data_IF_656003376651
#
_entry.id   IF_656003376651
#
_cell.length_a   1.000
_cell.length_b   1.000
_cell.length_c   1.000
_cell.angle_alpha   90.00
_cell.angle_beta   90.00
_cell.angle_gamma   90.00
#
_symmetry.space_group_name_H-M   'P 1'
#
loop_
_entity.id
_entity.type
_entity.pdbx_description
1 polymer ?
#
# COMPACT_ATOMS: atom_id res chain seq x y z
N UNK A 1 1.34 28.79 6.79
CA UNK A 1 1.20 27.76 5.72
C UNK A 1 1.66 26.53 5.65
N UNK A 2 1.10 25.34 4.81
CA UNK A 2 1.51 24.57 4.69
C UNK A 2 2.46 23.97 3.36
N UNK A 3 3.87 23.60 3.53
CA UNK A 3 4.90 23.62 2.60
C UNK A 3 4.51 22.76 1.16
N UNK A 4 3.83 21.36 1.91
CA UNK A 4 2.86 20.94 1.19
C UNK A 4 2.07 21.56 -0.06
N UNK A 5 1.15 22.67 0.59
CA UNK A 5 0.35 23.13 0.05
C UNK A 5 0.88 24.03 -1.37
N UNK A 6 1.75 24.57 -0.67
CA UNK A 6 3.20 25.65 -1.75
C UNK A 6 3.66 25.16 -2.76
N UNK A 7 4.05 24.07 -2.54
CA UNK A 7 4.54 23.29 -3.36
C UNK A 7 3.65 22.36 -4.43
N UNK A 8 2.58 22.04 -3.85
CA UNK A 8 1.62 21.34 -4.49
C UNK A 8 1.11 22.83 -6.02
N UNK A 9 0.88 23.99 -5.45
CA UNK A 9 0.82 25.06 -6.20
C UNK A 9 1.97 25.26 -7.17
N UNK A 10 2.88 25.10 -6.92
CA UNK A 10 4.18 25.98 -7.60
C UNK A 10 4.16 24.78 -8.93
N UNK A 11 4.01 23.62 -8.42
CA UNK A 11 4.18 22.50 -9.69
C UNK A 11 2.43 22.37 -10.37
N UNK A 12 1.44 23.27 -9.91
CA UNK A 12 0.24 23.12 -11.23
C UNK A 12 0.54 24.56 -11.71
N UNK A 13 1.29 25.02 -11.49
CA UNK A 13 1.59 26.33 -11.85
C UNK A 13 2.88 26.30 -12.98
N UNK A 14 3.53 24.70 -12.82
CA UNK A 14 4.72 24.78 -14.05
C UNK A 14 5.96 25.02 -13.29
N UNK A 15 6.13 25.52 -11.97
CA UNK A 15 6.94 26.47 -11.29
C UNK A 15 7.93 25.17 -10.30
N UNK A 16 8.43 25.21 -10.21
CA UNK A 16 9.68 24.15 -9.19
C UNK A 16 9.30 24.28 -8.23
N UNK A 17 8.84 23.76 -7.03
CA UNK A 17 8.24 23.47 -5.50
C UNK A 17 9.68 23.89 -4.80
N UNK A 18 10.16 24.89 -4.03
CA UNK A 18 11.08 24.96 -2.92
C UNK A 18 11.12 23.42 -2.13
N UNK A 19 13.20 22.93 -2.49
CA UNK A 19 13.49 21.88 -1.76
C UNK A 19 13.98 21.93 -0.55
N UNK A 20 13.51 22.70 0.75
CA UNK A 20 14.21 22.61 1.46
C UNK A 20 13.42 22.18 2.76
N UNK A 21 14.28 21.81 3.76
CA UNK A 21 14.32 20.80 5.09
C UNK A 21 13.67 21.60 5.90
N UNK A 22 12.73 21.93 6.41
CA UNK A 22 12.41 22.29 8.28
C UNK A 22 12.16 21.63 8.76
N UNK A 23 13.12 21.19 9.79
CA UNK A 23 12.20 20.26 11.01
C UNK A 23 11.09 20.73 11.39
N UNK A 24 10.52 22.10 11.32
CA UNK A 24 9.26 22.01 12.00
C UNK A 24 8.13 22.25 10.76
N UNK A 25 8.22 21.76 9.60
CA UNK A 25 7.91 21.86 8.35
C UNK A 25 6.56 20.33 8.22
N UNK A 26 6.09 20.37 6.93
CA UNK A 26 5.38 18.85 6.89
C UNK A 26 5.71 18.49 5.43
N UNK A 27 6.60 19.25 4.96
CA UNK A 27 7.28 18.30 3.24
C UNK A 27 9.10 18.56 4.00
N UNK A 28 9.63 17.19 3.07
CA UNK A 28 10.87 17.08 3.54
C UNK A 28 11.54 16.45 1.99
N UNK A 29 12.31 16.92 1.59
CA UNK A 29 12.73 16.48 0.41
C UNK A 29 14.30 15.49 0.94
N UNK A 30 14.45 14.46 0.06
CA UNK A 30 15.30 13.44 0.84
C UNK A 30 16.03 13.02 -0.93
N UNK A 31 17.31 13.70 -1.14
CA UNK A 31 17.78 13.25 -2.58
C UNK A 31 18.68 11.87 -2.58
N UNK A 32 18.09 11.11 -3.60
CA UNK A 32 18.95 9.66 -4.01
C UNK A 32 18.65 9.75 -5.45
N UNK A 33 20.32 9.52 -5.87
CA UNK A 33 20.03 9.42 -7.14
C UNK A 33 20.45 8.03 -7.88
N UNK A 34 20.63 6.93 -6.47
CA UNK A 34 20.49 5.84 -6.71
C UNK A 34 19.17 4.67 -6.51
N UNK A 35 18.53 4.32 -7.65
CA UNK A 35 17.19 3.78 -7.27
C UNK A 35 17.32 2.24 -6.07
N UNK A 36 18.04 1.90 -5.71
CA UNK A 36 18.49 1.01 -5.24
C UNK A 36 18.52 1.34 -3.46
N UNK A 37 19.09 2.82 -3.61
CA UNK A 37 19.20 3.46 -2.36
C UNK A 37 18.06 4.03 -1.76
N UNK A 38 16.93 4.86 -3.11
CA UNK A 38 16.02 5.36 -2.80
C UNK A 38 14.83 4.00 -2.23
N UNK A 39 14.98 2.86 -2.44
CA UNK A 39 14.11 1.85 -2.38
C UNK A 39 14.45 1.46 -0.58
N UNK A 40 15.97 1.55 -0.41
CA UNK A 40 16.28 1.46 0.92
C UNK A 40 16.21 2.38 1.46
N UNK A 41 15.96 3.72 1.36
CA UNK A 41 15.26 5.01 2.28
C UNK A 41 13.92 4.80 2.17
N UNK A 42 13.29 4.50 1.28
CA UNK A 42 11.88 4.46 1.73
C UNK A 42 11.47 3.21 2.49
N UNK A 43 11.84 2.26 2.46
CA UNK A 43 11.64 0.74 3.46
C UNK A 43 12.35 1.30 4.90
N UNK A 44 13.38 2.00 4.83
CA UNK A 44 13.89 2.81 6.66
C UNK A 44 13.03 4.02 7.22
N UNK A 45 11.99 4.36 6.01
CA UNK A 45 10.61 5.39 6.34
C UNK A 45 9.74 4.84 6.88
N UNK A 46 9.23 4.30 6.20
CA UNK A 46 7.83 3.21 6.57
C UNK A 46 7.99 2.30 7.40
N UNK A 47 8.99 1.63 7.90
CA UNK A 47 9.75 0.74 8.78
C UNK A 47 9.86 1.01 10.18
N UNK A 48 10.59 1.99 9.76
CA UNK A 48 11.36 2.56 11.47
C UNK A 48 11.49 3.93 11.56
N UNK A 49 11.40 4.91 10.51
CA UNK A 49 12.20 6.10 10.90
C UNK A 49 10.53 6.93 11.12
N UNK A 50 9.94 6.94 10.62
CA UNK A 50 8.46 7.84 10.96
C UNK A 50 7.86 7.10 11.49
N UNK A 51 7.55 5.73 11.97
CA UNK A 51 7.13 5.32 13.44
C UNK A 51 7.81 5.84 14.37
N UNK A 52 9.30 6.03 14.52
CA UNK A 52 10.13 6.23 15.86
C UNK A 52 9.91 7.71 15.79
N UNK A 53 9.93 8.72 14.87
CA UNK A 53 10.52 9.85 15.07
C UNK A 53 9.37 10.88 15.36
N UNK A 54 8.20 10.48 14.65
CA UNK A 54 7.00 10.93 14.34
C UNK A 54 5.49 10.30 14.79
N UNK A 55 5.78 8.81 15.01
CA UNK A 55 4.95 8.45 15.42
C UNK A 55 3.81 7.95 15.05
N UNK A 56 4.01 8.05 13.28
CA UNK A 56 2.98 7.72 12.12
C UNK A 56 3.45 6.04 12.09
N UNK A 57 2.36 5.41 12.81
CA UNK A 57 1.86 3.68 11.93
C UNK A 57 1.83 3.06 10.51
N UNK A 58 2.83 2.78 10.41
CA UNK A 58 2.93 2.42 9.10
C UNK A 58 2.14 1.74 7.94
N UNK A 59 0.98 1.79 8.76
CA UNK A 59 -0.80 1.72 7.90
C UNK A 59 -1.01 3.14 7.36
N UNK A 60 -0.36 4.06 8.22
CA UNK A 60 -0.74 5.49 7.76
C UNK A 60 -0.07 6.22 6.94
N UNK A 61 0.76 5.27 6.44
CA UNK A 61 2.21 5.82 5.21
C UNK A 61 1.56 4.85 3.89
N UNK A 62 1.56 6.12 2.79
CA UNK A 62 0.92 5.78 1.60
C UNK A 62 1.93 6.02 0.67
N UNK A 63 3.37 4.85 0.34
CA UNK A 63 4.39 5.15 -0.86
C UNK A 63 3.05 5.31 -2.49
N UNK A 64 4.31 6.80 -3.01
CA UNK A 64 3.80 6.69 -4.44
C UNK A 64 4.80 6.78 -5.46
N UNK A 65 4.79 5.78 -6.31
CA UNK A 65 5.72 5.87 -7.48
C UNK A 65 5.36 5.96 -8.88
N UNK A 66 6.21 6.89 -9.13
CA UNK A 66 5.86 7.11 -10.63
C UNK A 66 5.89 6.03 -11.99
N UNK A 67 6.26 4.45 -11.37
CA UNK A 67 6.29 3.23 -12.31
C UNK A 67 5.71 2.67 -11.59
N UNK A 68 5.48 1.27 -12.90
CA UNK A 68 5.14 0.27 -12.20
C UNK A 68 6.26 -0.48 -12.39
N UNK A 69 7.32 -0.30 -13.30
CA UNK A 69 8.38 -1.18 -13.32
C UNK A 69 9.49 -0.73 -12.65
N UNK A 70 10.66 -1.38 -13.00
CA UNK A 70 12.60 -0.73 -12.41
C UNK A 70 12.45 -1.47 -10.96
N UNK A 71 13.77 -1.12 -10.34
CA UNK A 71 14.61 -1.41 -9.40
C UNK A 71 13.18 -0.48 -8.54
N UNK A 72 12.82 0.85 -8.63
CA UNK A 72 11.83 1.75 -7.55
C UNK A 72 10.82 1.78 -8.53
N UNK A 73 10.29 0.68 -8.86
CA UNK A 73 8.92 0.45 -9.23
C UNK A 73 8.28 0.12 -8.21
N UNK A 74 6.53 0.05 -8.38
CA UNK A 74 5.68 -0.16 -7.53
C UNK A 74 5.63 -1.71 -7.69
N UNK A 75 6.04 -2.84 -8.36
CA UNK A 75 6.23 -4.09 -8.72
C UNK A 75 7.80 -4.43 -7.15
N UNK A 76 8.77 -3.87 -7.37
CA UNK A 76 9.67 -3.98 -6.67
C UNK A 76 9.65 -3.21 -4.91
N UNK A 77 9.04 -2.32 -5.09
CA UNK A 77 8.60 -1.72 -3.48
C UNK A 77 7.30 -2.31 -2.70
N UNK A 78 6.77 -2.69 -3.99
CA UNK A 78 5.64 -3.51 -2.72
C UNK A 78 6.56 -4.59 -1.92
N UNK A 79 6.77 -5.74 -2.40
CA UNK A 79 7.97 -6.97 -2.25
C UNK A 79 9.24 -6.26 -1.01
N UNK A 80 9.83 -5.31 -1.14
CA UNK A 80 10.72 -4.93 -0.21
C UNK A 80 10.06 -4.34 1.04
N UNK A 81 8.89 -3.71 0.86
CA UNK A 81 7.89 -2.95 2.04
C UNK A 81 7.29 -4.09 2.95
N UNK A 82 6.71 -5.25 1.72
CA UNK A 82 5.97 -6.21 2.14
C UNK A 82 6.63 -7.05 3.22
N UNK A 83 8.37 -7.42 2.91
CA UNK A 83 8.94 -8.08 3.51
C UNK A 83 9.64 -7.24 5.45
N UNK A 84 9.83 -5.86 5.01
CA UNK A 84 9.54 -5.20 6.04
C UNK A 84 8.50 -4.57 7.12
N UNK A 85 7.51 -4.42 6.61
CA UNK A 85 6.50 -3.83 7.54
C UNK A 85 5.62 -4.91 7.84
N UNK A 86 5.16 -6.13 6.82
CA UNK A 86 4.43 -7.72 7.11
C UNK A 86 5.13 -8.68 7.02
N UNK A 87 6.58 -9.03 7.55
CA UNK A 87 7.49 -10.35 7.09
C UNK A 87 6.65 -11.87 8.01
N UNK A 88 7.28 -12.81 7.14
CA UNK A 88 6.68 -14.13 7.38
C UNK A 88 6.23 -14.43 8.83
N UNK A 89 5.16 -15.07 9.16
CA UNK A 89 5.52 -15.57 10.81
C UNK A 89 4.84 -16.77 10.61
N UNK A 90 4.90 -17.98 11.72
CA UNK A 90 4.38 -19.15 11.75
C UNK A 90 2.69 -19.14 11.61
N UNK A 91 2.41 -18.18 11.93
CA UNK A 91 1.09 -18.37 12.37
C UNK A 91 0.41 -17.52 11.22
N UNK A 92 0.95 -16.81 10.05
CA UNK A 92 0.16 -16.47 9.16
C UNK A 92 0.32 -17.23 7.95
N UNK A 93 -0.81 -17.32 6.65
CA UNK A 93 -0.83 -18.07 5.76
C UNK A 93 -0.24 -17.09 4.68
N UNK A 94 0.52 -17.97 3.41
CA UNK A 94 0.87 -17.16 2.32
C UNK A 94 0.11 -18.11 1.13
N UNK A 95 0.04 -17.32 0.41
CA UNK A 95 -0.55 -17.95 -0.72
C UNK A 95 -0.15 -16.91 -2.24
N UNK A 96 0.61 -17.68 -3.45
CA UNK A 96 0.79 -17.15 -4.87
C UNK A 96 -0.05 -17.36 -5.34
N UNK A 97 -0.62 -16.56 -6.10
CA UNK A 97 -1.26 -15.96 -7.52
C UNK A 97 -0.20 -15.18 -8.24
N UNK A 98 0.18 -16.22 -9.66
CA UNK A 98 1.14 -15.75 -10.41
C UNK A 98 2.20 -15.32 -10.23
N UNK A 99 2.56 -14.23 -10.40
CA UNK A 99 3.77 -13.85 -9.85
C UNK A 99 3.74 -13.07 -8.25
N UNK A 100 2.93 -13.04 -8.17
CA UNK A 100 2.38 -11.91 -6.46
C UNK A 100 2.21 -13.45 -5.15
N UNK A 101 3.26 -13.28 -4.14
CA UNK A 101 3.03 -13.66 -2.69
C UNK A 101 2.20 -12.86 -1.99
N UNK A 102 1.25 -12.71 -1.33
CA UNK A 102 -0.14 -12.35 -0.85
C UNK A 102 0.17 -13.17 0.55
N UNK A 103 0.18 -12.89 1.98
CA UNK A 103 0.17 -13.32 3.34
C UNK A 103 -0.61 -12.24 3.87
N UNK A 104 -1.08 -12.87 4.90
CA UNK A 104 -2.50 -12.55 5.81
C UNK A 104 -1.53 -11.05 6.71
N UNK A 105 -2.15 -10.39 6.53
CA UNK A 105 -1.82 -8.62 7.11
C UNK A 105 -1.95 -7.99 5.80
N UNK A 106 -1.28 -8.56 4.87
CA UNK A 106 -1.04 -7.52 3.18
C UNK A 106 -1.97 -6.71 3.31
N UNK A 107 -1.83 -5.16 2.82
CA UNK A 107 -2.18 -4.05 2.56
C UNK A 107 -2.48 -4.37 0.77
N UNK A 108 -3.65 -4.44 0.84
CA UNK A 108 -3.81 -4.60 -0.91
C UNK A 108 -4.98 -3.85 -1.34
N UNK A 109 -5.00 -3.24 -2.66
CA UNK A 109 -6.10 -2.16 -3.49
C UNK A 109 -6.59 -3.39 -4.40
N UNK A 110 -7.34 -3.19 -4.86
CA UNK A 110 -9.17 -3.38 -6.04
C UNK A 110 -8.23 -2.36 -6.61
N UNK A 111 -7.84 -3.50 -8.23
CA UNK A 111 -7.64 -2.83 -9.83
C UNK A 111 -8.44 -2.79 -10.54
N UNK A 112 -9.95 -3.29 -9.98
CA UNK A 112 -10.99 -3.27 -11.14
C UNK A 112 -12.26 -3.04 -10.28
N UNK A 113 -13.44 -1.96 -10.97
CA UNK A 113 -14.25 -2.22 -10.25
C UNK A 113 -15.31 -3.30 -10.42
N UNK A 114 -15.34 -4.28 -8.83
CA UNK A 114 -16.53 -5.36 -9.82
C UNK A 114 -17.44 -5.20 -8.44
N UNK A 115 -19.12 -4.76 -9.14
CA UNK A 115 -20.24 -4.15 -8.35
C UNK A 115 -21.02 -5.78 -7.98
N UNK A 116 -20.37 -6.91 -8.78
CA UNK A 116 -20.94 -7.91 -8.12
C UNK A 116 -20.47 -8.89 -6.66
N UNK A 117 -19.76 -8.29 -6.26
CA UNK A 117 -18.85 -9.07 -4.78
C UNK A 117 -19.48 -8.47 -4.04
N UNK A 118 -19.72 -9.93 -2.72
CA UNK A 118 -20.85 -9.03 -1.74
C UNK A 118 -19.86 -8.89 -0.55
N UNK A 119 -19.96 -7.95 -0.17
CA UNK A 119 -19.57 -8.08 1.62
C UNK A 119 -20.05 -7.55 2.35
N UNK A 120 -20.01 -8.45 4.18
CA UNK A 120 -20.21 -7.85 5.28
C UNK A 120 -19.72 -7.17 6.03
N UNK A 121 -20.59 -6.45 6.85
CA UNK A 121 -20.01 -5.12 8.25
C UNK A 121 -20.13 -6.51 9.17
N UNK A 122 -18.98 -5.53 10.43
CA UNK A 122 -19.30 -5.79 11.47
C UNK A 122 -20.53 -5.74 12.29
N UNK A 123 -22.02 -4.80 11.60
CA UNK A 123 -23.04 -4.89 12.24
C UNK A 123 -24.17 -5.67 11.25
N UNK A 124 -23.67 -6.78 11.35
CA UNK A 124 -24.75 -7.64 10.15
C UNK A 124 -25.14 -7.31 8.68
N UNK A 125 -24.57 -5.66 8.60
CA UNK A 125 -24.49 -5.84 7.21
C UNK A 125 -24.39 -6.11 5.82
N UNK A 126 -25.09 -6.02 4.98
CA UNK A 126 -24.71 -7.30 3.96
C UNK A 126 -24.62 -5.57 2.62
N UNK A 127 -23.57 -5.24 1.69
CA UNK A 127 -23.56 -5.16 0.62
C UNK A 127 -22.89 -5.45 -0.46
N UNK A 128 -23.28 -4.63 -1.78
CA UNK A 128 -22.31 -4.89 -3.08
C UNK A 128 -21.34 -3.89 -3.52
N UNK A 129 -20.44 -4.54 -4.13
CA UNK A 129 -19.38 -3.80 -4.75
C UNK A 129 -18.32 -3.31 -3.99
N UNK A 130 -17.32 -3.50 -4.54
CA UNK A 130 -15.32 -2.98 -4.77
C UNK A 130 -15.52 -2.63 -5.50
N UNK A 131 -14.20 -1.43 -5.72
CA UNK A 131 -14.16 -0.46 -6.58
C UNK A 131 -12.61 -0.30 -6.85
N UNK A 132 -12.31 0.16 -8.04
CA UNK A 132 -10.78 0.46 -8.12
C UNK A 132 -10.31 1.57 -7.34
N UNK A 133 -9.49 1.03 -6.76
CA UNK A 133 -8.37 2.24 -5.78
C UNK A 133 -9.12 1.81 -4.13
N UNK A 134 -10.10 1.13 -4.15
CA UNK A 134 -10.32 0.52 -2.69
C UNK A 134 -9.44 0.00 -2.22
N UNK A 135 -8.84 0.33 -0.68
CA UNK A 135 -7.48 -0.53 0.03
C UNK A 135 -8.38 -1.10 1.20
N UNK A 136 -7.51 -2.61 0.84
CA UNK A 136 -7.94 -3.02 2.18
C UNK A 136 -6.96 -3.86 2.85
N UNK A 137 -6.89 -4.58 4.36
CA UNK A 137 -6.18 -5.74 4.29
C UNK A 137 -6.96 -6.94 4.05
N UNK A 138 -5.58 -8.03 4.27
CA UNK A 138 -5.83 -9.73 4.22
C UNK A 138 -6.05 -9.64 5.31
N UNK A 139 -7.36 -10.06 5.53
CA UNK A 139 -7.66 -10.75 6.93
C UNK A 139 -7.19 -12.52 7.07
N UNK A 140 -7.53 -13.12 6.29
CA UNK A 140 -7.22 -14.25 6.35
C UNK A 140 -6.59 -14.64 4.87
N UNK A 141 -6.11 -16.14 4.63
CA UNK A 141 -5.86 -16.93 3.49
C UNK A 141 -6.21 -18.10 3.85
N UNK A 142 -6.90 -18.80 3.45
CA UNK A 142 -7.54 -20.16 3.33
C UNK A 142 -6.91 -20.63 2.73
N UNK A 143 -6.07 -21.96 3.41
CA UNK A 143 -4.81 -22.71 2.55
C UNK A 143 -5.27 -23.87 1.78
N UNK A 144 -6.44 -24.85 2.02
CA UNK A 144 -7.00 -25.40 1.23
C UNK A 144 -8.11 -24.76 -0.18
N UNK A 145 -8.49 -23.68 -0.21
CA UNK A 145 -9.40 -23.64 -0.91
C UNK A 145 -8.48 -22.35 -1.88
N UNK A 146 -8.20 -21.56 -1.29
CA UNK A 146 -7.31 -20.84 -1.43
C UNK A 146 -7.75 -18.93 -1.36
N UNK A 147 -9.30 -19.65 -0.81
CA UNK A 147 -9.97 -18.21 -0.49
C UNK A 147 -8.91 -17.24 0.20
N UNK A 148 -9.60 -15.61 0.17
CA UNK A 148 -8.46 -15.13 0.51
C UNK A 148 -9.64 -13.70 0.87
N UNK A 149 -9.68 -13.20 2.19
CA UNK A 149 -10.70 -12.87 2.93
C UNK A 149 -10.29 -11.52 3.15
N UNK A 150 -10.17 -10.37 2.73
CA UNK A 150 -9.76 -8.81 2.38
C UNK A 150 -11.12 -8.06 3.14
N UNK A 151 -10.62 -7.19 4.26
CA UNK A 151 -11.31 -6.31 4.54
C UNK A 151 -10.98 -5.13 4.51
N UNK A 152 -12.16 -4.48 3.48
CA UNK A 152 -12.37 -3.07 2.98
C UNK A 152 -12.59 -1.73 4.19
N UNK A 153 -11.97 -1.39 5.02
CA UNK A 153 -12.64 -0.62 6.25
C UNK A 153 -13.94 -0.85 6.86
N UNK A 154 -13.38 -2.33 6.98
CA UNK A 154 -14.82 -2.52 8.03
C UNK A 154 -15.87 -3.93 6.56
N UNK A 155 -15.45 -3.64 5.26
CA UNK A 155 -16.51 -4.29 4.40
C UNK A 155 -15.67 -5.60 4.30
N UNK A 156 -15.70 -6.58 4.65
CA UNK A 156 -14.79 -8.15 4.35
C UNK A 156 -15.44 -8.57 2.82
N UNK A 157 -15.02 -8.77 1.78
CA UNK A 157 -15.07 -9.48 0.84
C UNK A 157 -14.54 -10.63 0.72
N UNK A 158 -14.92 -11.67 -0.11
CA UNK A 158 -13.86 -12.80 -0.19
C UNK A 158 -13.77 -13.06 -1.77
N UNK A 159 -12.53 -13.72 -1.72
CA UNK A 159 -12.44 -13.72 -3.35
C UNK A 159 -11.45 -15.11 -3.52
N UNK A 160 -12.17 -15.44 -4.36
CA UNK A 160 -11.80 -17.00 -4.31
C UNK A 160 -10.54 -16.69 -5.58
N UNK A 161 -10.34 -17.99 -5.95
CA UNK A 161 -8.36 -17.95 -6.38
C UNK A 161 -8.54 -17.09 -8.31
N UNK A 162 -9.45 -17.28 -8.93
CA UNK A 162 -10.04 -16.41 -10.19
C UNK A 162 -10.12 -15.22 -10.18
N UNK A 163 -10.36 -14.66 -8.60
CA UNK A 163 -10.97 -13.32 -9.00
C UNK A 163 -9.62 -12.48 -8.12
N UNK A 164 -8.13 -13.05 -7.78
CA UNK A 164 -6.98 -12.65 -7.18
C UNK A 164 -6.08 -11.60 -8.27
N UNK A 165 -6.91 -11.62 -9.23
CA UNK A 165 -6.29 -10.98 -10.17
C UNK A 165 -6.78 -9.81 -10.86
N UNK A 166 -7.63 -9.44 -9.54
CA UNK A 166 -8.15 -7.71 -9.23
C UNK A 166 -7.80 -6.82 -8.00
N UNK A 167 -6.93 -7.57 -7.32
CA UNK A 167 -6.48 -7.54 -6.32
C UNK A 167 -4.08 -7.17 -6.64
N UNK A 168 -4.09 -6.28 -6.36
CA UNK A 168 -2.43 -5.86 -5.75
C UNK A 168 -2.14 -5.37 -4.71
N UNK A 169 -1.02 -5.73 -4.59
CA UNK A 169 -0.15 -5.42 -2.87
C UNK A 169 -0.22 -3.93 -3.32
N UNK A 170 -0.68 -2.96 -1.88
CA UNK A 170 -0.78 -1.66 -2.11
C UNK A 170 -0.21 -0.90 -1.00
N UNK A 171 1.18 -1.38 -0.78
CA UNK A 171 2.07 -0.36 0.08
C UNK A 171 2.50 0.74 -0.62
N UNK A 172 2.88 0.36 -1.90
CA UNK A 172 3.60 1.36 -2.99
C UNK A 172 2.12 1.28 -4.58
N UNK A 173 1.11 2.51 -4.43
CA UNK A 173 0.60 2.87 -5.65
C UNK A 173 0.83 3.77 -6.39
N UNK A 174 0.99 3.65 -7.73
CA UNK A 174 1.08 4.31 -9.05
C UNK A 174 0.14 5.84 -9.00
#
# INVERSE_FOLDING_TARGET
>A
ASAIIRGARAVDQGDCPVLVNDPAGDFFFLRRLDPAAAVETIVSLCQTRLPQNMGISPDQIQVLSPTRKGTAGTAALNRALQEAVNPPAPDKQEKSFGTVLFREGDRVMQVKNNYDILWEDHADGVGMGIFNGDIGRIESIDPASGLVTVDFDGHRAAYPPDMMTQLELAYAVT
#
